data_IF_905925346148
#
_entry.id   IF_905925346148
#
_cell.length_a   1.000
_cell.length_b   1.000
_cell.length_c   1.000
_cell.angle_alpha   90.00
_cell.angle_beta   90.00
_cell.angle_gamma   90.00
#
_symmetry.space_group_name_H-M   'P 1'
#
loop_
_entity.id
_entity.type
_entity.pdbx_description
1 polymer ?
#
# COMPACT_ATOMS: atom_id res chain seq x y z
N UNK A 1 3.02 14.42 26.08
CA UNK A 1 1.58 14.75 25.98
C UNK A 1 1.56 16.33 24.82
N UNK A 2 2.50 17.64 24.70
CA UNK A 2 2.59 18.52 23.74
C UNK A 2 2.80 17.41 22.62
N UNK A 3 4.19 17.04 22.99
CA UNK A 3 5.35 16.84 21.33
C UNK A 3 4.37 15.41 20.97
N UNK A 4 3.47 14.85 21.62
CA UNK A 4 2.57 13.62 21.01
C UNK A 4 1.42 14.47 20.35
N UNK A 5 0.69 15.00 20.61
CA UNK A 5 -0.18 16.18 19.98
C UNK A 5 -0.07 17.18 18.91
N UNK A 6 1.36 17.41 18.94
CA UNK A 6 1.93 17.83 18.04
C UNK A 6 2.58 16.86 16.80
N UNK A 7 2.83 15.41 16.84
CA UNK A 7 3.27 14.71 15.82
C UNK A 7 1.63 14.28 15.70
N UNK A 8 0.80 13.94 16.24
CA UNK A 8 -0.46 13.33 15.59
C UNK A 8 -1.13 14.56 15.07
N UNK A 9 -0.98 15.62 14.97
CA UNK A 9 -1.39 16.92 13.84
C UNK A 9 -0.12 16.89 12.86
N UNK A 10 0.68 16.80 13.14
CA UNK A 10 1.24 16.66 11.35
C UNK A 10 1.47 15.75 10.96
N UNK A 11 1.44 14.55 11.23
CA UNK A 11 1.17 12.91 10.69
C UNK A 11 -0.30 13.00 10.37
N UNK A 12 -1.27 13.86 10.66
CA UNK A 12 -2.79 13.69 10.10
C UNK A 12 -2.77 14.92 8.68
N UNK A 13 -2.17 16.16 9.00
CA UNK A 13 -2.42 16.88 8.09
C UNK A 13 -1.17 16.21 6.81
N UNK A 14 -0.41 15.42 6.83
CA UNK A 14 0.80 14.74 6.40
C UNK A 14 0.37 13.83 5.04
N UNK A 15 -0.85 12.92 5.53
CA UNK A 15 -1.47 11.93 5.39
C UNK A 15 -3.08 11.86 5.07
N UNK A 16 -3.29 13.53 5.36
CA UNK A 16 -4.74 14.04 4.51
C UNK A 16 -5.46 12.87 5.92
N UNK A 17 -5.07 12.62 6.82
CA UNK A 17 -5.75 11.67 7.41
C UNK A 17 -6.55 12.38 9.09
N UNK A 18 -7.60 11.68 9.63
CA UNK A 18 -8.51 12.22 10.56
C UNK A 18 -7.44 12.21 12.02
N UNK A 19 -7.68 13.08 13.00
CA UNK A 19 -6.60 13.22 14.11
C UNK A 19 -6.69 11.86 15.20
N UNK A 20 -7.91 11.24 14.86
CA UNK A 20 -8.39 9.70 15.37
C UNK A 20 -7.10 8.35 14.55
N UNK A 21 -6.95 8.49 13.21
CA UNK A 21 -6.29 7.91 12.80
C UNK A 21 -4.74 8.18 12.42
N UNK A 22 -4.72 9.10 12.86
CA UNK A 22 -2.91 9.72 12.73
C UNK A 22 -2.53 9.46 14.38
N UNK A 23 -3.60 9.84 15.04
CA UNK A 23 -3.22 8.85 16.29
C UNK A 23 -2.96 7.51 16.73
N UNK A 24 -4.05 6.55 15.80
CA UNK A 24 -3.27 5.51 15.81
C UNK A 24 -1.86 5.11 14.99
N UNK A 25 -1.76 5.86 13.60
CA UNK A 25 -0.23 5.90 13.35
C UNK A 25 1.32 5.95 14.53
N UNK A 26 1.14 6.86 15.06
CA UNK A 26 1.78 7.31 16.34
C UNK A 26 1.66 6.25 16.96
N UNK A 27 0.52 5.73 17.54
CA UNK A 27 0.55 4.47 19.07
C UNK A 27 0.86 3.84 18.18
N UNK A 28 0.99 3.56 17.05
CA UNK A 28 1.40 1.73 16.21
C UNK A 28 3.06 2.04 16.20
N UNK A 29 3.45 3.61 15.81
CA UNK A 29 4.95 4.00 15.92
C UNK A 29 5.55 3.59 17.46
N UNK A 30 4.72 3.94 18.37
CA UNK A 30 5.33 3.22 19.82
C UNK A 30 4.92 1.77 20.15
N UNK A 31 4.63 1.11 19.72
CA UNK A 31 4.27 -0.12 19.64
C UNK A 31 4.89 -1.16 19.17
N UNK A 32 5.36 -0.73 17.76
CA UNK A 32 6.64 -1.01 16.84
C UNK A 32 8.06 -0.56 17.20
N UNK A 33 8.24 -0.22 18.06
CA UNK A 33 9.23 0.61 18.72
C UNK A 33 9.92 1.48 17.52
N UNK A 34 9.17 2.31 16.61
CA UNK A 34 9.96 3.01 16.14
C UNK A 34 9.75 4.22 16.89
N UNK A 35 9.31 4.61 17.91
CA UNK A 35 9.44 5.55 18.87
C UNK A 35 9.35 4.67 19.78
N UNK A 36 10.81 5.22 21.06
CA UNK A 36 11.12 4.48 22.57
C UNK A 36 9.87 4.81 23.55
N UNK A 37 8.68 3.87 23.86
CA UNK A 37 8.20 4.60 24.88
C UNK A 37 8.78 5.14 26.51
N UNK A 38 10.15 4.07 26.57
CA UNK A 38 10.68 5.02 27.82
C UNK A 38 11.19 6.23 27.57
N UNK A 39 11.85 6.75 26.26
CA UNK A 39 12.07 7.89 25.95
C UNK A 39 11.44 8.46 24.49
N UNK A 40 10.45 8.93 24.72
CA UNK A 40 9.50 8.88 23.29
C UNK A 40 10.52 10.42 22.70
N UNK A 41 10.62 10.43 21.26
CA UNK A 41 11.50 11.10 20.37
C UNK A 41 10.73 11.71 19.06
N UNK A 42 9.40 12.44 19.63
CA UNK A 42 8.26 11.97 18.57
C UNK A 42 8.83 13.14 16.99
N UNK A 43 9.94 14.23 17.46
CA UNK A 43 10.42 15.40 16.60
C UNK A 43 11.45 14.58 15.15
N UNK A 44 12.28 13.20 16.06
CA UNK A 44 13.51 12.70 15.39
C UNK A 44 12.84 11.87 14.18
N UNK A 45 11.58 11.07 15.18
CA UNK A 45 10.62 10.49 14.15
C UNK A 45 10.12 10.57 13.21
N UNK A 46 9.37 11.68 13.44
CA UNK A 46 8.62 12.63 11.93
C UNK A 46 9.98 12.95 11.10
N UNK A 47 10.48 13.82 11.52
CA UNK A 47 11.55 14.42 10.72
C UNK A 47 12.37 13.78 9.85
N UNK A 48 12.83 12.80 10.37
CA UNK A 48 14.26 12.08 10.20
C UNK A 48 13.66 10.49 9.35
N UNK A 49 12.48 10.04 9.83
CA UNK A 49 11.57 8.50 9.49
C UNK A 49 9.98 9.00 8.80
N UNK A 50 9.40 8.98 9.43
CA UNK A 50 8.21 9.19 8.62
C UNK A 50 7.61 10.01 7.85
N UNK A 51 7.95 11.06 7.66
CA UNK A 51 7.83 12.75 6.83
C UNK A 51 9.02 11.98 5.42
N UNK A 52 9.90 11.73 5.46
CA UNK A 52 10.41 11.80 4.57
C UNK A 52 10.43 10.09 3.75
N UNK A 53 9.55 8.96 4.33
CA UNK A 53 9.49 7.83 4.01
C UNK A 53 7.59 7.48 3.44
N UNK A 54 7.17 8.68 3.96
CA UNK A 54 5.47 8.81 3.42
C UNK A 54 5.72 8.96 1.92
N UNK A 55 4.91 8.88 0.63
CA UNK A 55 4.57 8.87 -0.60
C UNK A 55 3.19 8.85 -0.99
N UNK A 56 2.53 9.54 -1.69
CA UNK A 56 1.15 9.66 -2.20
C UNK A 56 1.14 8.83 -3.46
N UNK A 57 -0.35 8.20 -3.55
CA UNK A 57 -0.35 7.27 -4.70
C UNK A 57 -1.76 8.01 -5.28
N UNK A 58 -1.57 8.11 -6.46
CA UNK A 58 -2.53 9.80 -7.15
C UNK A 58 -3.51 8.40 -7.51
N UNK A 59 -4.83 8.97 -8.20
CA UNK A 59 -5.87 8.42 -8.63
C UNK A 59 -5.35 7.28 -10.14
N UNK A 60 -4.15 8.08 -11.19
CA UNK A 60 -4.34 7.27 -12.25
C UNK A 60 -2.71 5.70 -11.62
N UNK A 61 -2.18 6.23 -10.68
CA UNK A 61 -1.25 4.89 -10.47
C UNK A 61 -2.52 4.15 -9.55
N UNK A 62 -3.33 4.58 -8.82
CA UNK A 62 -4.60 3.29 -8.54
C UNK A 62 -4.97 3.01 -9.75
N UNK A 63 -5.70 3.40 -10.45
CA UNK A 63 -6.29 3.18 -11.60
C UNK A 63 -5.42 1.84 -12.43
N UNK A 64 -3.84 2.06 -12.63
CA UNK A 64 -3.19 1.32 -13.34
C UNK A 64 -3.21 -0.22 -12.60
N UNK A 65 -2.79 0.40 -11.06
CA UNK A 65 -2.78 -0.92 -9.86
C UNK A 65 -3.55 -2.05 -10.03
N UNK A 66 -4.89 -1.04 -10.20
CA UNK A 66 -6.37 -2.05 -10.03
C UNK A 66 -6.31 -2.79 -11.25
N UNK A 67 -6.32 -2.01 -12.80
CA UNK A 67 -6.83 -2.55 -13.53
C UNK A 67 -5.54 -3.73 -14.14
N UNK A 68 -4.03 -3.46 -13.48
CA UNK A 68 -3.10 -4.88 -13.56
C UNK A 68 -3.43 -5.79 -12.46
N UNK A 69 -4.25 -5.53 -10.95
CA UNK A 69 -4.87 -6.61 -10.38
C UNK A 69 -5.97 -7.12 -11.34
N UNK A 70 -7.00 -7.10 -12.47
CA UNK A 70 -7.69 -7.57 -12.83
C UNK A 70 -7.23 -8.28 -13.94
N UNK A 71 -6.05 -8.17 -14.51
CA UNK A 71 -5.53 -8.89 -15.71
C UNK A 71 -5.03 -10.24 -14.76
N UNK A 72 -4.35 -10.48 -13.86
CA UNK A 72 -4.31 -11.68 -12.81
C UNK A 72 -5.19 -12.27 -12.40
N UNK A 73 -6.16 -11.08 -11.91
CA UNK A 73 -7.31 -12.06 -10.85
C UNK A 73 -8.09 -13.10 -11.84
N UNK A 74 -8.08 -12.93 -12.83
CA UNK A 74 -8.95 -13.83 -14.06
C UNK A 74 -8.29 -15.65 -13.65
N UNK A 75 -6.96 -15.47 -13.65
CA UNK A 75 -6.15 -17.08 -13.62
C UNK A 75 -5.71 -17.49 -12.11
N UNK A 76 -6.23 -16.49 -10.86
CA UNK A 76 -6.28 -17.14 -9.87
C UNK A 76 -7.39 -17.69 -8.69
N UNK A 77 -8.81 -16.56 -9.73
CA UNK A 77 -9.87 -17.05 -9.32
C UNK A 77 -10.22 -18.31 -9.71
N UNK A 78 -9.56 -19.09 -10.44
CA UNK A 78 -10.29 -20.39 -11.01
C UNK A 78 -9.61 -21.54 -9.97
N UNK A 79 -8.49 -21.42 -9.64
CA UNK A 79 -7.70 -22.34 -8.39
C UNK A 79 -8.10 -22.34 -6.85
N UNK A 80 -9.11 -21.37 -6.64
CA UNK A 80 -9.44 -20.94 -5.03
C UNK A 80 -10.47 -21.66 -5.04
N UNK A 81 -11.38 -22.49 -6.12
CA UNK A 81 -12.90 -22.90 -6.02
C UNK A 81 -12.81 -23.71 -5.34
N UNK A 82 -11.71 -24.56 -4.92
CA UNK A 82 -11.94 -25.79 -3.90
C UNK A 82 -11.33 -25.69 -2.40
N UNK A 83 -11.63 -24.03 -2.17
CA UNK A 83 -11.51 -24.20 -0.61
C UNK A 83 -12.60 -23.92 0.41
N UNK A 84 -12.44 -23.87 1.63
CA UNK A 84 -13.59 -23.78 2.43
C UNK A 84 -13.99 -21.82 2.80
N UNK A 85 -13.54 -21.35 1.97
CA UNK A 85 -13.41 -19.65 2.35
C UNK A 85 -13.32 -19.60 0.93
N UNK A 86 -14.69 -19.70 -0.27
CA UNK A 86 -14.64 -18.85 -1.13
C UNK A 86 -14.39 -16.88 -1.10
N UNK A 87 -14.03 -16.62 -1.42
CA UNK A 87 -14.01 -15.21 -1.94
C UNK A 87 -14.29 -14.66 -2.73
N UNK A 88 -15.39 -13.72 -2.81
CA UNK A 88 -15.50 -13.32 -3.71
C UNK A 88 -15.03 -12.39 -5.01
N UNK A 89 -15.43 -12.27 -6.27
CA UNK A 89 -14.53 -11.32 -7.13
C UNK A 89 -13.65 -10.07 -6.61
N UNK A 90 -14.88 -9.53 -6.21
CA UNK A 90 -14.44 -8.13 -5.67
C UNK A 90 -13.79 -7.74 -4.48
N UNK A 91 -14.11 -9.03 -3.71
CA UNK A 91 -13.03 -8.89 -2.33
C UNK A 91 -11.28 -9.73 -2.83
N UNK A 92 -11.46 -10.80 -3.56
CA UNK A 92 -10.25 -10.64 -4.24
C UNK A 92 -9.76 -9.48 -5.20
N UNK A 93 -10.35 -8.91 -5.90
CA UNK A 93 -9.93 -7.73 -6.68
C UNK A 93 -9.37 -6.87 -5.69
N UNK A 94 -10.03 -6.23 -4.57
CA UNK A 94 -9.48 -5.47 -3.63
C UNK A 94 -8.36 -5.85 -2.83
N UNK A 95 -7.99 -7.23 -2.66
CA UNK A 95 -6.92 -7.57 -1.73
C UNK A 95 -5.76 -7.44 -2.79
N UNK A 96 -5.63 -8.07 -3.97
CA UNK A 96 -4.94 -7.95 -4.78
C UNK A 96 -4.24 -6.36 -5.35
N UNK A 97 -5.26 -5.29 -5.26
CA UNK A 97 -5.29 -3.84 -5.41
C UNK A 97 -4.43 -3.78 -4.40
N UNK A 98 -4.83 -3.63 -3.23
CA UNK A 98 -4.27 -3.38 -2.13
C UNK A 98 -2.59 -3.81 -1.87
N UNK A 99 -2.22 -5.17 -2.29
CA UNK A 99 -0.96 -5.59 -2.73
C UNK A 99 0.02 -4.88 -3.69
N UNK A 100 -0.02 -4.59 -4.93
CA UNK A 100 0.23 -3.90 -6.07
C UNK A 100 0.15 -2.37 -5.12
N UNK A 101 -0.81 -1.66 -4.66
CA UNK A 101 -0.73 -0.18 -3.84
C UNK A 101 0.73 -0.31 -3.00
N UNK A 102 1.39 -1.52 -2.65
CA UNK A 102 2.25 -1.44 -1.61
C UNK A 102 3.64 -1.44 -3.21
N UNK A 103 3.58 -1.78 -3.51
CA UNK A 103 4.35 -1.92 -4.98
C UNK A 103 4.92 -0.41 -5.40
N UNK A 104 3.74 -0.30 -5.60
CA UNK A 104 3.61 1.30 -6.26
C UNK A 104 4.09 1.94 -5.74
N UNK A 105 4.24 2.27 -4.21
CA UNK A 105 4.07 3.21 -3.70
C UNK A 105 5.58 2.92 -3.14
N UNK A 106 6.61 2.13 -3.03
CA UNK A 106 7.67 1.57 -3.36
C UNK A 106 8.18 2.06 -4.64
N UNK A 107 8.12 1.87 -5.77
CA UNK A 107 8.45 2.41 -6.59
C UNK A 107 8.47 4.25 -6.96
N UNK A 108 7.31 4.56 -6.39
CA UNK A 108 6.87 6.22 -6.20
C UNK A 108 8.35 6.96 -5.32
N UNK A 109 8.64 6.18 -4.32
CA UNK A 109 10.10 6.52 -3.20
C UNK A 109 11.23 6.24 -3.91
N UNK A 110 11.31 5.52 -4.39
CA UNK A 110 12.45 5.06 -5.72
C UNK A 110 12.90 6.16 -6.47
N UNK A 111 11.61 6.55 -7.15
CA UNK A 111 11.61 7.79 -8.21
C UNK A 111 11.95 8.91 -7.27
N UNK A 112 11.51 9.26 -5.96
CA UNK A 112 11.89 10.25 -5.12
C UNK A 112 13.28 10.25 -4.79
N UNK A 113 13.99 9.26 -5.21
CA UNK A 113 15.33 8.93 -4.58
C UNK A 113 16.06 8.61 -5.78
N UNK A 114 15.48 9.42 -7.38
CA UNK A 114 16.17 9.25 -8.59
C UNK A 114 16.49 7.51 -9.19
N UNK A 115 15.71 6.61 -8.21
CA UNK A 115 15.94 5.16 -9.30
C UNK A 115 14.43 5.86 -9.59
N UNK A 116 14.42 4.84 -11.21
CA UNK A 116 13.29 4.03 -11.86
C UNK A 116 13.21 3.03 -11.67
N UNK A 117 11.98 2.72 -11.69
CA UNK A 117 12.10 1.23 -12.16
C UNK A 117 10.73 0.45 -12.21
N UNK A 118 10.58 -1.08 -12.66
CA UNK A 118 9.10 -1.33 -13.38
C UNK A 118 9.08 -2.91 -12.06
N UNK A 119 7.77 -2.49 -12.12
CA UNK A 119 7.28 -3.91 -11.37
C UNK A 119 6.97 -5.26 -11.90
N UNK A 120 7.01 -6.31 -11.12
CA UNK A 120 6.39 -8.02 -11.78
C UNK A 120 5.36 -7.72 -12.46
N UNK A 121 4.11 -7.31 -11.66
CA UNK A 121 3.09 -7.40 -12.28
C UNK A 121 2.94 -6.86 -13.90
N UNK A 122 3.82 -5.98 -14.19
CA UNK A 122 3.48 -4.77 -15.17
C UNK A 122 3.35 -6.03 -16.59
N UNK A 123 3.92 -7.15 -16.47
CA UNK A 123 4.17 -8.61 -17.29
C UNK A 123 2.76 -9.27 -17.08
N UNK A 124 1.91 -9.67 -17.92
CA UNK A 124 0.96 -10.40 -18.12
C UNK A 124 0.51 -11.62 -18.34
N UNK A 125 1.77 -12.19 -17.98
CA UNK A 125 1.89 -14.12 -18.25
C UNK A 125 2.39 -14.29 -16.82
N UNK A 126 1.73 -15.39 -16.14
CA UNK A 126 2.31 -15.93 -14.62
C UNK A 126 3.40 -16.64 -14.49
N UNK A 127 3.86 -16.83 -15.50
CA UNK A 127 5.36 -17.94 -15.61
C UNK A 127 6.56 -16.39 -15.43
N UNK A 128 5.71 -15.44 -15.80
CA UNK A 128 7.05 -14.29 -15.79
C UNK A 128 6.96 -13.45 -14.60
N UNK A 129 6.41 -14.11 -13.61
CA UNK A 129 6.48 -12.73 -12.22
C UNK A 129 8.01 -13.60 -11.45
N UNK A 130 8.74 -12.60 -11.87
CA UNK A 130 10.02 -12.35 -10.93
C UNK A 130 10.16 -12.41 -9.75
N UNK A 131 11.00 -13.53 -9.59
CA UNK A 131 11.43 -13.77 -7.69
C UNK A 131 11.94 -12.36 -7.07
N UNK A 132 11.19 -10.59 -7.34
CA UNK A 132 11.98 -9.84 -6.94
C UNK A 132 10.51 -8.90 -7.75
N UNK A 133 9.69 -8.35 -6.74
CA UNK A 133 8.81 -7.01 -6.65
C UNK A 133 9.40 -5.93 -7.71
N UNK A 134 10.33 -5.80 -7.77
CA UNK A 134 11.25 -4.43 -8.52
C UNK A 134 12.70 -5.16 -9.06
N UNK A 135 11.99 -5.95 -10.32
CA UNK A 135 13.45 -6.34 -10.90
C UNK A 135 14.25 -6.34 -11.66
N UNK A 136 13.39 -4.24 -12.33
CA UNK A 136 14.40 -3.71 -13.10
C UNK A 136 14.27 -2.62 -12.43
N UNK A 137 15.65 -1.91 -12.68
CA UNK A 137 16.18 -0.89 -12.01
C UNK A 137 16.64 0.50 -12.90
N UNK A 138 16.75 2.01 -13.32
CA UNK A 138 17.51 2.68 -13.77
C UNK A 138 18.02 3.72 -13.01
N UNK A 139 19.29 4.04 -12.81
CA UNK A 139 19.68 5.45 -12.04
C UNK A 139 20.12 6.70 -12.71
N UNK A 140 20.36 7.59 -12.32
CA UNK A 140 21.42 8.57 -13.51
C UNK A 140 22.56 8.05 -13.92
N UNK A 141 22.87 7.00 -13.55
CA UNK A 141 24.42 6.77 -14.31
C UNK A 141 24.50 5.53 -14.83
N UNK A 142 22.68 5.19 -15.45
CA UNK A 142 22.31 4.48 -16.59
C UNK A 142 21.82 4.77 -17.58
N UNK A 143 22.46 4.24 -18.87
CA UNK A 143 21.66 4.94 -20.06
C UNK A 143 20.23 3.97 -20.34
N UNK A 144 20.00 2.86 -19.72
CA UNK A 144 18.71 2.43 -20.12
C UNK A 144 18.50 1.27 -18.55
N UNK A 145 17.53 0.77 -18.89
CA UNK A 145 16.61 -0.06 -17.56
C UNK A 145 17.62 -1.11 -17.50
N UNK A 146 18.43 -1.80 -16.43
CA UNK A 146 18.91 -2.83 -16.02
C UNK A 146 18.15 -3.68 -15.06
N UNK A 147 18.56 -4.87 -15.08
CA UNK A 147 17.89 -5.71 -13.77
C UNK A 147 18.53 -5.02 -12.58
N UNK A 148 17.70 -5.84 -11.47
CA UNK A 148 17.64 -5.47 -10.43
C UNK A 148 19.02 -6.10 -9.61
N UNK A 149 19.97 -5.54 -9.66
CA UNK A 149 21.61 -6.32 -8.36
C UNK A 149 20.92 -7.34 -7.30
N UNK A 150 19.80 -6.81 -6.26
CA UNK A 150 18.96 -6.79 -5.39
C UNK A 150 17.63 -7.48 -5.51
N UNK A 151 17.07 -8.48 -5.05
CA UNK A 151 15.79 -9.20 -4.46
C UNK A 151 15.23 -8.33 -4.01
N UNK A 152 14.07 -7.50 -4.11
CA UNK A 152 13.39 -6.92 -2.77
C UNK A 152 11.99 -7.76 -3.17
N UNK A 153 11.30 -8.38 -1.75
CA UNK A 153 10.15 -8.40 -1.58
C UNK A 153 9.25 -7.36 -0.55
N UNK A 154 7.85 -7.32 -0.95
CA UNK A 154 7.60 -6.28 -0.84
C UNK A 154 6.20 -6.35 -0.42
N UNK A 155 6.18 -6.22 1.02
CA UNK A 155 5.04 -6.69 2.02
C UNK A 155 4.21 -5.26 2.47
N UNK A 156 2.51 -5.29 1.65
CA UNK A 156 1.58 -4.38 2.29
C UNK A 156 1.31 -4.57 3.26
N UNK A 157 0.70 -3.26 4.08
CA UNK A 157 0.00 -3.69 5.44
C UNK A 157 -0.75 -2.09 5.52
N UNK A 158 -1.89 -2.49 6.54
CA UNK A 158 -2.45 -1.31 6.79
C UNK A 158 -1.74 -0.44 7.81
N UNK A 159 -2.67 0.67 8.09
CA UNK A 159 -1.69 2.03 9.25
C UNK A 159 -1.51 1.05 10.47
N UNK A 160 -2.55 0.50 11.00
CA UNK A 160 -2.13 -0.24 12.29
C UNK A 160 -1.19 -1.68 11.92
N UNK A 161 -0.81 -2.10 11.17
CA UNK A 161 -0.03 -2.98 11.00
C UNK A 161 1.30 -2.83 11.90
N UNK A 162 1.59 -3.66 12.19
CA UNK A 162 3.21 -3.44 13.41
C UNK A 162 3.79 -4.59 12.61
N UNK A 163 3.77 -5.52 12.65
CA UNK A 163 4.89 -6.56 12.18
C UNK A 163 5.13 -6.71 10.45
N UNK A 164 6.36 -7.06 10.13
CA UNK A 164 6.74 -7.81 9.09
C UNK A 164 6.39 -9.35 9.24
N UNK A 165 5.43 -9.66 8.96
CA UNK A 165 5.07 -11.18 8.42
C UNK A 165 5.76 -11.70 7.72
N UNK A 166 6.45 -12.57 7.09
CA UNK A 166 7.00 -13.10 6.14
C UNK A 166 7.01 -14.64 6.42
N UNK A 167 5.91 -15.27 5.13
CA UNK A 167 6.37 -16.72 5.00
C UNK A 167 7.27 -17.55 4.84
N UNK A 168 7.73 -18.45 5.67
CA UNK A 168 8.78 -19.39 5.77
C UNK A 168 9.33 -19.37 4.58
N UNK A 169 8.66 -19.82 3.54
CA UNK A 169 8.30 -20.53 1.94
C UNK A 169 8.93 -19.35 1.24
N UNK A 170 8.30 -17.75 1.43
CA UNK A 170 8.95 -16.53 1.17
C UNK A 170 10.45 -15.46 1.46
N UNK A 171 10.49 -16.25 2.82
CA UNK A 171 11.76 -15.62 3.18
C UNK A 171 13.15 -15.64 2.25
N UNK A 172 13.13 -16.83 1.62
CA UNK A 172 14.47 -17.06 0.64
C UNK A 172 14.39 -16.30 -0.44
N UNK A 173 13.44 -15.91 -1.07
CA UNK A 173 13.37 -15.32 -2.60
C UNK A 173 13.41 -14.15 -2.52
N UNK A 174 14.07 -13.35 -1.37
CA UNK A 174 14.75 -11.57 -1.74
C UNK A 174 15.53 -11.74 -0.43
N UNK A 175 16.36 -10.62 -1.09
CA UNK A 175 17.89 -10.28 -0.31
C UNK A 175 17.05 -9.29 1.15
N UNK A 176 16.04 -8.63 0.79
CA UNK A 176 15.99 -7.22 1.26
C UNK A 176 13.94 -7.63 1.44
N UNK A 177 13.42 -7.34 2.30
CA UNK A 177 11.98 -7.39 2.89
C UNK A 177 11.77 -5.69 3.75
N UNK A 178 10.67 -5.47 2.33
CA UNK A 178 9.96 -3.70 2.82
C UNK A 178 9.08 -3.83 3.42
N UNK A 179 8.53 -3.10 4.49
CA UNK A 179 7.45 -3.00 4.93
C UNK A 179 6.52 -1.56 4.41
N UNK A 180 5.64 -1.69 3.72
CA UNK A 180 4.67 -0.59 3.48
C UNK A 180 3.62 -0.40 4.17
N UNK A 181 3.38 0.67 4.95
CA UNK A 181 2.09 0.89 5.55
C UNK A 181 1.11 1.79 4.61
N UNK A 182 0.34 1.48 3.69
CA UNK A 182 -0.77 1.83 3.15
C UNK A 182 -2.11 2.55 4.10
N UNK A 183 -2.36 3.61 3.54
CA UNK A 183 -3.80 4.43 3.94
C UNK A 183 -5.03 3.80 3.06
N UNK A 184 -5.16 2.72 2.81
CA UNK A 184 -6.55 2.12 2.23
C UNK A 184 -7.27 1.80 3.21
N UNK A 185 -8.60 2.35 2.75
CA UNK A 185 -9.80 2.35 4.04
C UNK A 185 -10.43 1.58 3.18
N UNK A 186 -11.67 0.69 3.44
CA UNK A 186 -12.22 -0.53 3.40
C UNK A 186 -13.39 -0.04 2.35
N UNK A 187 -13.72 1.12 1.92
CA UNK A 187 -14.56 1.78 1.21
C UNK A 187 -13.65 2.26 -0.43
N UNK A 188 -11.73 2.11 -0.62
CA UNK A 188 -11.35 2.65 -1.23
C UNK A 188 -12.29 2.11 -2.86
N UNK A 189 -12.56 0.71 -2.92
CA UNK A 189 -12.87 0.67 -4.50
C UNK A 189 -13.90 1.40 -4.81
N UNK A 190 -14.60 1.86 -4.05
CA UNK A 190 -16.44 2.17 -4.00
C UNK A 190 -15.89 3.54 -4.35
N UNK A 191 -14.92 4.66 -3.68
CA UNK A 191 -14.52 5.66 -4.28
C UNK A 191 -13.89 5.59 -5.41
N UNK A 192 -12.98 4.77 -5.85
CA UNK A 192 -12.78 4.69 -7.00
C UNK A 192 -13.95 4.54 -8.65
N UNK A 193 -14.78 3.74 -8.20
CA UNK A 193 -16.05 3.71 -9.18
C UNK A 193 -16.58 4.70 -8.81
N UNK A 194 -17.03 5.94 -8.10
CA UNK A 194 -17.60 6.81 -8.35
C UNK A 194 -16.64 8.00 -8.41
N UNK A 195 -15.14 8.17 -9.06
CA UNK A 195 -14.73 8.70 -9.44
C UNK A 195 -14.55 8.49 -10.92
N UNK A 196 -15.06 6.83 -11.52
CA UNK A 196 -15.50 6.89 -12.75
C UNK A 196 -16.72 6.93 -13.39
N UNK A 197 -17.65 7.49 -12.12
CA UNK A 197 -19.27 7.50 -12.93
C UNK A 197 -19.95 6.13 -13.01
N UNK A 198 -19.37 5.30 -12.08
CA UNK A 198 -20.22 3.69 -12.18
C UNK A 198 -21.27 3.95 -11.30
N UNK A 199 -21.54 4.98 -10.03
CA UNK A 199 -22.31 5.11 -8.84
C UNK A 199 -23.61 6.03 -10.16
N UNK A 200 -23.12 6.88 -11.04
CA UNK A 200 -24.11 7.29 -11.64
C UNK A 200 -25.20 6.56 -12.38
N UNK A 201 -24.22 5.80 -13.05
CA UNK A 201 -24.65 4.28 -13.58
C UNK A 201 -25.79 3.68 -13.18
N UNK A 202 -25.40 3.37 -11.96
CA UNK A 202 -26.40 2.11 -10.87
C UNK A 202 -27.38 2.95 -10.85
N UNK A 203 -27.29 4.62 -10.30
CA UNK A 203 -28.53 5.25 -10.02
C UNK A 203 -29.83 5.74 -11.28
N UNK A 204 -29.17 5.66 -12.46
CA UNK A 204 -29.88 5.23 -13.49
C UNK A 204 -30.51 4.48 -14.09
N UNK A 205 -30.03 3.72 -13.88
CA UNK A 205 -30.59 2.06 -14.18
C UNK A 205 -31.14 1.50 -12.87
N UNK A 206 -31.59 2.30 -11.89
CA UNK A 206 -32.65 2.48 -11.05
C UNK A 206 -33.74 2.74 -11.22
N UNK A 207 -33.40 4.44 -11.61
CA UNK A 207 -34.32 5.10 -12.30
C UNK A 207 -35.74 4.67 -13.18
N UNK A 208 -34.68 3.69 -14.28
CA UNK A 208 -35.39 3.04 -15.54
C UNK A 208 -36.08 2.49 -14.83
N UNK A 209 -35.43 1.44 -14.27
CA UNK A 209 -36.28 0.55 -14.02
C UNK A 209 -37.55 0.58 -12.39
N UNK A 210 -37.89 1.72 -12.24
CA UNK A 210 -38.64 2.25 -11.37
C UNK A 210 -38.25 1.74 -10.12
N UNK A 211 -36.75 0.90 -9.59
CA UNK A 211 -36.40 0.80 -8.06
C UNK A 211 -35.94 2.23 -7.18
N UNK A 212 -35.82 3.08 -8.05
CA UNK A 212 -35.37 4.65 -7.15
C UNK A 212 -36.04 5.44 -7.70
N UNK A 213 -37.01 6.12 -7.31
CA UNK A 213 -38.61 6.94 -7.73
C UNK A 213 -38.53 8.32 -6.55
N UNK A 214 -37.97 8.24 -5.41
CA UNK A 214 -38.08 9.17 -5.11
C UNK A 214 -36.44 9.69 -5.09
N UNK A 215 -36.40 11.18 -5.00
CA UNK A 215 -34.93 12.23 -5.31
C UNK A 215 -34.51 12.40 -4.48
N UNK A 216 -34.87 12.11 -3.34
CA UNK A 216 -34.40 11.84 -1.42
C UNK A 216 -33.34 10.38 -1.32
N UNK A 217 -34.05 9.16 -1.82
CA UNK A 217 -33.15 8.18 -2.12
C UNK A 217 -32.44 8.08 -2.94
N UNK A 218 -32.07 9.02 -4.11
CA UNK A 218 -31.34 8.81 -4.72
C UNK A 218 -29.80 9.68 -4.39
N UNK A 219 -30.36 10.88 -3.34
CA UNK A 219 -29.80 11.73 -3.14
C UNK A 219 -28.41 10.94 -1.55
N UNK A 220 -29.20 10.38 -0.81
CA UNK A 220 -29.08 9.37 -0.12
C UNK A 220 -27.91 8.35 -0.49
N UNK A 221 -28.12 7.62 -1.53
CA UNK A 221 -27.11 6.61 -1.94
C UNK A 221 -26.30 7.65 -2.39
N UNK A 222 -26.18 8.60 -3.64
CA UNK A 222 -25.03 9.33 -3.38
C UNK A 222 -24.18 9.44 -2.58
N UNK A 223 -24.87 10.12 -1.57
CA UNK A 223 -23.63 10.82 -0.15
C UNK A 223 -23.17 10.11 0.51
N UNK A 224 -23.29 8.31 0.55
CA UNK A 224 -22.84 7.11 1.12
C UNK A 224 -21.36 6.63 0.46
N UNK A 225 -21.34 6.86 -0.88
CA UNK A 225 -20.72 6.34 -1.16
C UNK A 225 -18.97 7.35 -1.19
N UNK A 226 -18.34 6.93 -0.55
CA UNK A 226 -17.19 8.08 -0.67
C UNK A 226 -16.07 8.20 -1.88
N UNK A 227 -15.62 9.90 -1.86
CA UNK A 227 -14.88 10.49 -3.19
C UNK A 227 -13.66 9.71 -3.20
N UNK A 228 -12.85 9.36 -4.00
CA UNK A 228 -11.58 8.45 -4.11
C UNK A 228 -10.62 9.92 -3.80
N UNK A 229 -10.04 9.66 -2.64
CA UNK A 229 -8.55 10.57 -2.04
C UNK A 229 -7.30 9.34 -2.69
N UNK A 230 -6.31 10.38 -3.13
CA UNK A 230 -5.12 9.96 -2.52
C UNK A 230 -4.55 9.41 -1.60
N UNK A 231 -4.20 8.43 -1.91
CA UNK A 231 -3.61 7.55 -0.82
C UNK A 231 -2.21 7.60 -0.29
N UNK A 232 -1.68 8.06 1.01
CA UNK A 232 -0.47 8.09 1.67
C UNK A 232 -0.49 6.67 1.98
N UNK A 233 0.88 6.80 1.22
CA UNK A 233 1.73 5.05 1.62
C UNK A 233 3.06 5.36 2.83
N UNK A 234 3.43 4.57 3.73
CA UNK A 234 4.42 5.10 4.38
C UNK A 234 5.70 3.54 4.64
N UNK A 235 6.87 4.29 3.83
CA UNK A 235 7.88 3.30 3.80
C UNK A 235 8.65 2.80 5.02
N UNK A 236 8.06 1.99 5.84
CA UNK A 236 8.79 1.96 7.44
C UNK A 236 10.10 1.84 7.66
N UNK A 237 10.23 0.67 6.29
CA UNK A 237 11.68 0.67 6.76
C UNK A 237 11.83 -0.95 5.94
N UNK A 238 13.09 -1.66 5.76
CA UNK A 238 13.72 -2.85 5.48
C UNK A 238 14.39 -3.42 6.39
N UNK A 239 13.96 -5.06 5.94
CA UNK A 239 14.75 -6.21 7.32
C UNK A 239 16.12 -6.89 5.48
N UNK A 240 17.19 -7.00 5.98
CA UNK A 240 18.04 -7.77 5.27
C UNK A 240 17.85 -9.58 5.32
N UNK A 241 17.94 -10.24 4.74
CA UNK A 241 17.69 -11.66 4.64
C UNK A 241 19.37 -11.98 4.87
N UNK A 242 19.27 -12.84 6.29
CA UNK A 242 20.65 -13.36 6.41
C UNK A 242 21.11 -14.32 6.74
N UNK A 243 19.76 -15.27 6.43
CA UNK A 243 19.81 -16.55 6.36
C UNK A 243 18.20 -17.13 7.36
N UNK A 244 18.09 -18.29 7.47
CA UNK A 244 16.89 -19.30 8.03
C UNK A 244 16.86 -18.66 9.58
N UNK A 245 15.83 -18.23 9.96
CA UNK A 245 15.38 -17.40 10.67
C UNK A 245 16.15 -16.31 11.71
N UNK A 246 15.82 -14.71 11.59
CA UNK A 246 16.18 -14.18 12.62
C UNK A 246 14.52 -13.76 13.37
N UNK A 247 14.49 -14.03 15.24
CA UNK A 247 14.15 -13.32 15.76
C UNK A 247 14.14 -11.84 15.59
N UNK A 248 13.29 -11.21 15.28
CA UNK A 248 13.19 -9.73 15.05
C UNK A 248 13.19 -9.28 16.66
N UNK A 249 14.26 -9.27 17.52
CA UNK A 249 14.08 -8.83 19.15
C UNK A 249 15.72 -7.58 19.26
N UNK A 250 16.41 -7.51 17.88
CA UNK A 250 17.55 -6.87 18.18
C UNK A 250 18.02 -5.94 17.41
N UNK A 251 17.64 -6.23 16.12
CA UNK A 251 18.24 -4.70 15.02
C UNK A 251 16.56 -4.53 14.66
N UNK A 252 16.24 -3.45 15.26
CA UNK A 252 15.30 -2.21 14.62
C UNK A 252 15.45 -2.47 12.99
N UNK A 253 14.11 -2.15 12.23
CA UNK A 253 14.15 -1.78 10.55
C UNK A 253 15.23 -0.53 10.51
N UNK A 254 15.94 -0.95 9.34
CA UNK A 254 16.90 -0.17 8.66
C UNK A 254 16.24 1.09 8.05
N UNK A 255 16.47 2.28 7.85
CA UNK A 255 16.32 3.05 7.15
C UNK A 255 16.95 3.44 5.66
N UNK A 256 16.23 3.62 4.20
CA UNK A 256 16.77 3.46 3.10
C UNK A 256 17.85 4.53 3.33
N UNK A 257 18.79 4.80 2.64
CA UNK A 257 20.08 5.59 2.86
C UNK A 257 20.32 5.92 0.86
N UNK A 258 19.35 5.67 0.34
CA UNK A 258 19.21 5.93 -0.99
C UNK A 258 20.06 5.02 -1.90
N UNK A 259 20.50 4.09 -1.56
CA UNK A 259 21.48 2.84 -2.09
C UNK A 259 20.89 1.37 -2.36
N UNK A 260 20.90 1.11 -3.33
CA UNK A 260 20.26 -0.51 -3.82
C UNK A 260 21.48 -0.88 -4.75
#
# INVERSE_FOLDING_TARGET
MEDERWCINKVAHLTKSSIDEAGKIVEKAVEGREILKESPDYHTWFHQRFAPSVVEISFDEYSRTAIDALKILSSVAATDFGSSRQRDFGQLWGDMTRGYLAESAFQIFLRKHGIDSKLAHEKGKMEDFLESDIPYVKTAKDDSLREARTKVGIKGTKWNGIWLDIPGDQYSHSDYHVLVKVGVHRDHLFGYFRSLGFIDRILEEGRENQALVDPEEISLVSNIVPEFKPISAYICGFVRNTGPAMKIQTHGSEIFDGKL
#
